data_IF_013632390079
#
_entry.id   IF_013632390079
#
_cell.length_a   1.000
_cell.length_b   1.000
_cell.length_c   1.000
_cell.angle_alpha   90.00
_cell.angle_beta   90.00
_cell.angle_gamma   90.00
#
_symmetry.space_group_name_H-M   'P 1'
#
loop_
_entity.id
_entity.type
_entity.pdbx_description
1 polymer ?
#
# COMPACT_ATOMS: atom_id res chain seq x y z
N UNK A 1 11.27 -8.29 3.83
CA UNK A 1 10.12 -9.03 2.25
C UNK A 1 11.10 -9.80 1.44
N UNK A 2 10.60 -11.17 1.37
CA UNK A 2 11.12 -12.00 -0.08
C UNK A 2 10.28 -12.02 -0.78
N UNK A 3 10.84 -12.01 -1.96
CA UNK A 3 10.10 -11.95 -3.86
C UNK A 3 10.08 -13.45 -4.11
N UNK A 4 10.73 -14.20 -3.40
CA UNK A 4 10.40 -15.50 -4.29
C UNK A 4 9.08 -16.19 -3.32
N UNK A 5 8.68 -15.92 -2.23
CA UNK A 5 7.65 -15.64 -1.60
C UNK A 5 6.59 -14.60 -2.08
N UNK A 6 6.78 -14.04 -2.16
CA UNK A 6 5.75 -13.40 -3.03
C UNK A 6 5.31 -13.86 -4.59
N UNK A 7 6.39 -14.02 -5.38
CA UNK A 7 5.79 -14.99 -6.45
C UNK A 7 5.52 -16.44 -5.81
N UNK A 8 5.51 -16.85 -5.36
CA UNK A 8 4.41 -18.30 -4.26
C UNK A 8 3.33 -17.95 -4.51
N UNK A 9 2.68 -16.77 -3.95
CA UNK A 9 1.67 -16.34 -4.26
C UNK A 9 1.05 -15.55 -5.26
N UNK A 10 1.91 -15.18 -6.25
CA UNK A 10 1.64 -14.73 -7.39
C UNK A 10 0.91 -16.43 -7.94
N UNK A 11 1.84 -17.37 -8.39
CA UNK A 11 1.57 -18.50 -8.62
C UNK A 11 0.38 -19.30 -8.39
N UNK A 12 0.41 -19.57 -6.85
CA UNK A 12 -0.55 -20.23 -7.05
C UNK A 12 -1.96 -19.20 -6.64
N UNK A 13 -1.77 -17.89 -6.74
CA UNK A 13 -3.19 -17.17 -6.98
C UNK A 13 -3.98 -17.17 -5.50
N UNK A 14 -2.94 -17.41 -4.55
CA UNK A 14 -3.49 -17.20 -2.66
C UNK A 14 -2.99 -15.59 -2.21
N UNK A 15 -4.62 -15.11 -2.55
CA UNK A 15 -5.15 -13.89 -1.52
C UNK A 15 -5.96 -14.30 -0.81
N UNK A 16 -6.56 -13.17 -0.08
CA UNK A 16 -7.47 -13.16 1.14
C UNK A 16 -7.76 -11.64 1.13
N UNK A 17 -9.15 -11.02 0.82
CA UNK A 17 -9.28 -9.24 1.09
C UNK A 17 -10.35 -9.47 2.15
N UNK A 18 -10.15 -10.25 3.43
CA UNK A 18 -10.47 -9.76 4.74
C UNK A 18 -9.19 -8.72 5.56
N UNK A 19 -9.36 -7.70 5.43
CA UNK A 19 -8.55 -6.82 5.80
C UNK A 19 -9.22 -6.24 7.09
N UNK A 20 -9.08 -6.12 8.44
CA UNK A 20 -9.04 -4.84 9.24
C UNK A 20 -9.98 -3.68 9.06
N UNK A 21 -9.05 -2.93 8.01
CA UNK A 21 -9.68 -1.99 7.17
C UNK A 21 -8.73 -1.60 6.05
N UNK A 22 -9.07 -1.26 4.97
CA UNK A 22 -8.63 -0.64 3.77
C UNK A 22 -9.34 -0.20 3.03
N UNK A 23 -8.80 1.74 3.04
CA UNK A 23 -9.16 2.84 2.47
C UNK A 23 -8.20 3.84 2.44
N UNK A 24 -9.37 4.71 1.41
CA UNK A 24 -8.30 5.89 1.17
C UNK A 24 -8.27 6.88 1.75
N UNK A 25 -7.75 7.91 1.73
CA UNK A 25 -7.46 9.10 2.18
C UNK A 25 -7.19 10.58 0.89
N UNK A 26 -8.08 11.42 0.15
CA UNK A 26 -7.54 11.86 -0.75
C UNK A 26 -7.11 13.26 -0.17
N UNK A 27 -5.93 13.72 -0.58
CA UNK A 27 -5.19 15.21 -0.43
C UNK A 27 -5.64 16.55 -1.13
N UNK A 28 -4.61 16.59 -2.86
CA UNK A 28 -5.36 17.72 -3.63
C UNK A 28 -4.84 16.82 -4.79
N UNK A 29 -5.38 17.38 -6.11
CA UNK A 29 -5.99 16.79 -7.63
C UNK A 29 -6.17 15.22 -7.71
N UNK A 30 -5.70 14.25 -8.15
CA UNK A 30 -5.35 13.06 -7.84
C UNK A 30 -4.39 12.51 -6.89
N UNK A 31 -4.45 12.80 -6.13
CA UNK A 31 -3.21 12.95 -4.87
C UNK A 31 -3.98 11.99 -3.54
N UNK A 32 -3.56 10.68 -3.00
CA UNK A 32 -4.12 10.10 -2.23
C UNK A 32 -2.93 9.41 -1.35
N UNK A 33 -3.21 8.96 -0.41
CA UNK A 33 -2.89 8.06 0.97
C UNK A 33 -3.71 6.86 1.50
N UNK A 34 -3.37 5.64 0.93
CA UNK A 34 -3.78 4.81 1.23
C UNK A 34 -3.43 3.89 2.53
N UNK A 35 -4.53 3.35 3.40
CA UNK A 35 -4.14 2.60 4.58
C UNK A 35 -4.83 0.97 4.48
N UNK A 36 -4.10 -0.07 4.59
CA UNK A 36 -4.94 -1.50 4.96
C UNK A 36 -3.63 -1.89 5.83
N UNK A 37 -4.56 -2.57 6.75
CA UNK A 37 -4.32 -3.36 8.03
C UNK A 37 -4.67 -4.62 7.97
N UNK A 38 -3.93 -5.81 7.71
CA UNK A 38 -4.30 -7.19 8.05
C UNK A 38 -3.85 -7.71 9.42
N UNK A 39 -4.77 -8.28 9.67
CA UNK A 39 -4.05 -9.40 11.17
C UNK A 39 -3.25 -10.81 10.68
N UNK A 40 -2.31 -10.95 11.30
CA UNK A 40 -1.12 -11.89 11.38
C UNK A 40 -1.88 -13.48 11.83
N UNK A 41 -3.27 -13.45 11.68
CA UNK A 41 -3.95 -14.65 12.08
C UNK A 41 -4.55 -15.00 11.08
N UNK A 42 -5.00 -14.23 10.23
CA UNK A 42 -5.48 -14.44 8.93
C UNK A 42 -4.31 -14.19 7.70
N UNK A 43 -3.12 -13.15 7.40
CA UNK A 43 -2.48 -13.44 6.86
C UNK A 43 -1.15 -14.73 7.43
N UNK A 44 -0.52 -14.98 6.29
CA UNK A 44 0.86 -15.81 6.63
C UNK A 44 1.80 -15.43 6.94
N UNK A 45 2.29 -14.04 6.02
CA UNK A 45 3.32 -13.62 6.06
C UNK A 45 3.23 -12.49 5.49
N UNK A 46 4.03 -11.49 5.64
CA UNK A 46 4.05 -10.13 4.76
C UNK A 46 3.96 -10.22 3.38
N UNK A 47 4.35 -11.25 2.75
CA UNK A 47 4.22 -10.93 0.98
C UNK A 47 2.84 -11.58 0.77
N UNK A 48 2.18 -12.48 1.74
CA UNK A 48 0.76 -12.73 1.30
C UNK A 48 -0.05 -11.60 1.67
N UNK A 49 0.18 -10.61 2.16
CA UNK A 49 -0.34 -9.44 2.96
C UNK A 49 -0.33 -8.26 1.52
N UNK A 50 0.87 -8.50 1.66
CA UNK A 50 1.15 -7.38 0.11
C UNK A 50 0.25 -7.96 -0.81
N UNK A 51 0.54 -8.91 -1.43
CA UNK A 51 0.32 -9.62 -2.48
C UNK A 51 -1.05 -9.41 -2.58
N UNK A 52 -2.31 -9.81 -1.26
CA UNK A 52 -3.57 -9.13 -1.17
C UNK A 52 -3.73 -7.55 -1.28
N UNK A 53 -2.89 -7.00 -0.96
CA UNK A 53 -3.49 -5.70 -1.33
C UNK A 53 -3.51 -5.13 -2.51
N UNK A 54 -2.54 -5.96 -3.73
CA UNK A 54 -2.87 -5.72 -4.69
C UNK A 54 -3.78 -6.05 -5.46
N UNK A 55 -4.65 -6.96 -5.12
CA UNK A 55 -6.35 -7.41 -5.28
C UNK A 55 -7.04 -6.81 -4.99
N UNK A 56 -6.90 -5.81 -3.58
CA UNK A 56 -8.23 -4.93 -3.44
C UNK A 56 -9.07 -3.71 -4.07
N UNK A 57 -10.26 -3.81 -3.90
CA UNK A 57 -10.95 -2.55 -4.90
C UNK A 57 -9.99 -1.00 -4.76
N UNK A 58 -9.42 -1.10 -3.42
CA UNK A 58 -8.88 -0.14 -3.21
C UNK A 58 -7.58 0.46 -3.65
N UNK A 59 -7.27 -0.80 -4.40
CA UNK A 59 -5.81 -0.78 -5.21
C UNK A 59 -6.02 0.34 -6.33
N UNK A 60 -5.54 1.63 -6.13
CA UNK A 60 -6.10 2.72 -7.29
C UNK A 60 -4.31 2.34 -8.42
N UNK A 61 -4.87 2.03 -9.47
CA UNK A 61 -3.88 1.95 -10.63
C UNK A 61 -4.67 3.36 -11.51
N UNK A 62 -3.15 3.23 -12.47
CA UNK A 62 -3.50 4.47 -13.20
C UNK A 62 -4.04 3.82 -14.68
N UNK A 63 -5.46 4.64 -14.91
CA UNK A 63 -6.11 4.33 -15.33
C UNK A 63 -6.04 4.68 -17.46
N UNK A 64 -6.21 3.38 -17.65
CA UNK A 64 -5.95 2.99 -19.39
C UNK A 64 -7.14 3.01 -20.13
N UNK A 65 -6.80 3.69 -21.38
CA UNK A 65 -7.96 3.98 -22.33
C UNK A 65 -8.79 2.64 -22.43
N UNK A 66 -8.32 1.31 -22.47
CA UNK A 66 -8.63 0.04 -22.92
C UNK A 66 -9.59 -0.29 -21.90
N UNK A 67 -9.73 0.05 -20.75
CA UNK A 67 -10.09 -0.52 -19.34
C UNK A 67 -9.81 -1.79 -19.02
N UNK A 68 -8.66 -1.99 -19.11
CA UNK A 68 -7.77 -3.29 -18.61
C UNK A 68 -7.37 -2.38 -17.30
N UNK A 69 -7.16 -4.06 -16.15
CA UNK A 69 -6.78 -3.47 -15.00
C UNK A 69 -5.11 -3.23 -15.24
N UNK A 70 -4.32 -2.61 -14.58
CA UNK A 70 -3.04 -2.93 -13.96
C UNK A 70 -2.43 -4.22 -13.96
N UNK A 71 -3.18 -5.03 -13.02
CA UNK A 71 -3.12 -6.64 -12.50
C UNK A 71 -3.50 -7.24 -14.12
N UNK A 72 -3.61 -7.41 -15.19
CA UNK A 72 -4.35 -7.97 -15.91
C UNK A 72 -3.42 -8.08 -17.12
N UNK A 73 -2.20 -6.98 -17.21
CA UNK A 73 -1.73 -6.65 -17.94
C UNK A 73 -0.14 -6.56 -18.19
N UNK A 74 0.04 -6.74 -16.48
CA UNK A 74 1.32 -6.53 -15.58
C UNK A 74 1.89 -7.78 -15.89
N UNK A 75 3.25 -8.24 -16.01
CA UNK A 75 3.70 -9.84 -15.77
C UNK A 75 4.17 -9.68 -14.09
N UNK A 76 3.16 -9.95 -13.44
CA UNK A 76 3.24 -10.01 -11.91
C UNK A 76 4.94 -10.73 -11.53
N UNK A 77 5.03 -11.73 -12.33
CA UNK A 77 6.41 -11.81 -11.55
C UNK A 77 7.96 -11.45 -12.11
N UNK A 78 8.03 -10.87 -13.32
CA UNK A 78 8.79 -9.57 -13.71
C UNK A 78 8.46 -8.51 -12.74
N UNK A 79 7.48 -7.87 -12.64
CA UNK A 79 7.55 -6.86 -11.51
C UNK A 79 7.98 -6.99 -10.19
N UNK A 80 7.49 -8.22 -9.19
CA UNK A 80 7.92 -8.71 -8.25
C UNK A 80 9.64 -8.85 -8.18
N UNK A 81 10.17 -9.30 -9.32
CA UNK A 81 11.84 -9.50 -9.04
C UNK A 81 11.88 -8.04 -9.19
N UNK A 82 11.63 -7.39 -9.59
CA UNK A 82 12.05 -5.61 -10.01
C UNK A 82 12.12 -4.91 -9.47
N UNK A 83 10.90 -5.15 -7.87
CA UNK A 83 10.94 -4.60 -6.50
C UNK A 83 12.53 -3.46 -6.04
N UNK A 84 12.42 -2.90 -5.52
CA UNK A 84 13.39 -2.49 -4.49
C UNK A 84 13.01 -2.30 -3.40
N UNK A 85 13.15 -3.30 -2.83
CA UNK A 85 13.07 -3.42 -1.03
C UNK A 85 14.37 -2.74 -0.29
N UNK A 86 13.51 -2.22 0.72
CA UNK A 86 14.82 -0.93 1.57
C UNK A 86 14.25 -1.35 3.09
N UNK A 87 14.97 -1.89 4.01
CA UNK A 87 14.89 -1.69 5.13
C UNK A 87 15.29 -0.23 5.92
N UNK A 88 13.69 0.24 6.50
CA UNK A 88 13.99 1.98 6.78
C UNK A 88 13.61 2.07 8.53
N UNK A 89 14.14 3.00 8.93
CA UNK A 89 13.81 3.01 10.80
C UNK A 89 12.23 3.43 10.98
N UNK A 90 11.73 3.30 11.58
CA UNK A 90 10.67 3.70 12.57
C UNK A 90 10.56 4.53 12.29
N UNK A 91 11.06 5.94 12.60
CA UNK A 91 11.05 6.87 12.62
C UNK A 91 11.16 7.40 11.76
N UNK A 92 11.35 6.61 10.05
CA UNK A 92 11.02 7.35 8.55
C UNK A 92 9.44 7.16 8.34
N UNK A 93 8.89 5.88 9.06
CA UNK A 93 7.53 5.75 8.45
C UNK A 93 6.46 6.53 9.49
N UNK A 94 7.13 6.58 10.46
CA UNK A 94 6.30 7.77 11.59
C UNK A 94 5.96 9.16 10.93
N UNK A 95 7.33 9.55 10.86
CA UNK A 95 7.35 10.97 9.85
C UNK A 95 6.22 10.88 8.71
N UNK A 96 6.27 9.48 7.52
CA UNK A 96 5.77 9.60 6.32
C UNK A 96 3.94 9.53 7.18
N UNK A 97 3.29 8.91 7.87
CA UNK A 97 2.60 8.79 8.54
C UNK A 97 1.67 9.97 9.01
N UNK A 98 2.30 11.04 10.18
CA UNK A 98 2.11 12.40 10.73
C UNK A 98 2.26 13.24 9.39
N UNK A 99 2.84 13.69 8.45
CA UNK A 99 2.76 14.61 6.90
C UNK A 99 1.65 13.36 6.08
N UNK A 100 1.47 12.53 5.87
CA UNK A 100 -0.23 11.90 5.26
C UNK A 100 -1.01 12.28 6.08
N UNK A 101 -0.91 11.92 7.25
CA UNK A 101 -2.30 12.33 8.33
C UNK A 101 -2.80 14.03 7.78
N UNK A 102 -1.49 14.48 8.23
CA UNK A 102 -1.91 16.28 8.02
C UNK A 102 -2.26 16.45 6.11
N UNK A 103 -1.78 15.87 5.27
CA UNK A 103 -2.33 16.36 4.44
C UNK A 103 -3.76 16.03 4.06
N UNK A 104 -4.26 14.73 4.50
CA UNK A 104 -5.25 14.13 4.76
C UNK A 104 -6.62 15.13 5.16
N UNK A 105 -6.12 15.79 6.51
CA UNK A 105 -6.69 16.63 7.22
C UNK A 105 -6.97 17.89 6.92
N UNK A 106 -5.81 18.26 5.56
CA UNK A 106 -5.87 19.73 5.07
C UNK A 106 -7.24 19.70 4.46
N UNK A 107 -7.34 18.76 3.69
CA UNK A 107 -8.35 18.72 2.16
C UNK A 107 -9.66 17.95 2.67
N UNK A 108 -9.58 17.20 4.32
CA UNK A 108 -11.02 16.49 4.02
C UNK A 108 -12.27 17.06 3.87
N UNK A 109 -12.50 18.20 3.95
CA UNK A 109 -13.71 19.21 3.26
C UNK A 109 -13.95 19.26 2.19
N UNK A 110 -13.21 18.93 1.49
CA UNK A 110 -12.87 18.96 -0.25
C UNK A 110 -13.46 17.41 -0.75
N UNK A 111 -12.84 16.94 -0.06
CA UNK A 111 -13.24 15.21 -0.17
C UNK A 111 -14.00 14.36 0.59
N UNK A 112 -14.72 14.87 1.28
CA UNK A 112 -15.80 14.07 2.60
C UNK A 112 -16.31 12.70 1.70
N UNK A 113 -16.46 12.86 0.80
CA UNK A 113 -17.18 11.38 0.20
C UNK A 113 -16.28 10.73 -0.22
N UNK A 114 -14.76 10.59 -0.63
CA UNK A 114 -14.24 9.95 -1.24
C UNK A 114 -13.27 9.16 -0.07
N UNK A 115 -13.52 9.87 1.22
CA UNK A 115 -12.53 9.43 2.08
C UNK A 115 -13.07 8.23 2.96
N UNK A 116 -11.92 7.18 2.96
CA UNK A 116 -12.71 6.08 3.72
C UNK A 116 -11.68 5.28 4.70
N UNK A 117 -10.73 6.14 4.24
CA UNK A 117 -9.47 5.96 5.60
C UNK A 117 -10.12 6.18 6.98
N UNK A 118 -10.00 5.64 7.76
CA UNK A 118 -9.86 5.30 9.50
C UNK A 118 -8.95 6.33 10.05
N UNK A 119 -9.07 7.67 10.06
CA UNK A 119 -7.75 8.43 9.99
C UNK A 119 -7.18 8.22 11.84
N UNK A 120 -8.37 7.65 12.69
CA UNK A 120 -7.69 7.34 14.20
C UNK A 120 -6.67 6.19 14.22
N UNK A 121 -6.88 5.31 13.18
CA UNK A 121 -5.73 4.02 13.12
C UNK A 121 -4.01 4.72 13.08
N UNK A 122 -4.22 5.60 11.65
CA UNK A 122 -3.16 6.57 11.38
C UNK A 122 -1.93 6.85 12.79
N UNK A 123 -3.00 7.50 13.55
CA UNK A 123 -2.65 7.98 14.59
C UNK A 123 -1.85 6.89 15.66
N UNK A 124 -2.51 6.02 15.74
CA UNK A 124 -2.03 4.50 16.53
C UNK A 124 -0.68 4.07 16.27
N UNK A 125 -0.40 4.18 14.94
CA UNK A 125 0.99 3.30 14.04
C UNK A 125 2.16 3.67 14.84
N UNK A 126 2.58 3.44 15.91
CA UNK A 126 3.85 3.51 16.83
C UNK A 126 5.10 2.90 17.28
N UNK A 127 4.70 1.52 17.28
CA UNK A 127 6.11 0.17 17.41
C UNK A 127 6.15 -0.50 16.31
N UNK A 128 7.14 -0.98 15.09
CA UNK A 128 7.06 -2.06 14.71
C UNK A 128 8.18 -3.04 14.85
N UNK A 129 7.80 -3.95 14.51
CA UNK A 129 9.03 -4.91 14.13
C UNK A 129 10.03 -5.03 12.91
N UNK A 130 9.68 -4.85 12.37
CA UNK A 130 10.17 -4.60 10.92
C UNK A 130 9.37 -3.38 10.16
N UNK A 131 9.83 -2.48 9.03
CA UNK A 131 9.23 -2.05 8.13
C UNK A 131 10.63 -1.65 7.07
N UNK A 132 10.28 -1.91 5.85
CA UNK A 132 10.48 -1.83 4.61
C UNK A 132 9.47 -0.67 3.38
N UNK A 133 10.62 0.10 3.03
CA UNK A 133 10.11 0.72 1.99
C UNK A 133 10.17 0.19 0.55
N UNK A 134 8.58 -0.09 -0.19
CA UNK A 134 8.98 -0.82 -1.57
C UNK A 134 8.74 0.18 -3.10
N UNK A 135 10.21 0.38 -3.80
CA UNK A 135 9.84 0.94 -4.92
C UNK A 135 9.43 0.14 -6.19
N UNK A 136 8.48 0.34 -6.99
CA UNK A 136 8.30 -0.33 -8.20
C UNK A 136 8.85 0.61 -9.20
N UNK A 137 10.16 -0.79 -9.93
CA UNK A 137 11.08 -0.26 -11.04
C UNK A 137 10.65 -0.37 -12.13
N UNK A 138 9.85 -1.37 -12.24
CA UNK A 138 9.46 -2.31 -13.59
C UNK A 138 7.55 -2.34 -13.91
N UNK A 139 7.22 -1.72 -14.93
CA UNK A 139 6.12 -2.07 -14.70
C UNK A 139 4.97 -1.22 -14.01
N UNK A 140 5.33 0.19 -13.23
CA UNK A 140 4.53 0.49 -12.21
C UNK A 140 3.20 0.54 -12.16
N UNK A 141 2.50 0.70 -10.83
CA UNK A 141 1.07 0.73 -10.71
C UNK A 141 0.83 2.02 -10.98
N UNK A 142 1.87 3.31 -10.67
CA UNK A 142 1.90 4.49 -10.85
C UNK A 142 2.80 4.71 -11.33
N UNK A 143 2.62 5.98 -12.38
CA UNK A 143 3.76 6.47 -12.88
C UNK A 143 5.10 7.28 -12.19
N UNK A 144 6.07 7.25 -12.59
CA UNK A 144 7.11 7.10 -11.84
C UNK A 144 7.77 8.99 -11.25
N UNK A 145 8.10 8.70 -9.84
CA UNK A 145 8.24 9.88 -9.10
C UNK A 145 7.21 10.17 -7.58
N UNK A 146 6.30 9.90 -7.45
CA UNK A 146 4.99 10.33 -6.83
C UNK A 146 4.27 9.26 -5.79
N UNK A 147 5.05 8.08 -5.89
CA UNK A 147 4.50 6.87 -4.98
C UNK A 147 5.60 6.55 -3.96
N UNK A 148 5.19 7.13 -2.93
CA UNK A 148 5.63 5.96 -1.79
C UNK A 148 5.05 5.00 -1.00
N UNK A 149 5.78 3.75 -1.35
CA UNK A 149 4.80 2.52 -0.43
C UNK A 149 5.94 2.12 1.08
N UNK A 150 5.45 1.82 2.06
CA UNK A 150 5.84 0.84 2.88
C UNK A 150 4.34 -0.46 3.37
N UNK A 151 5.94 -1.05 3.67
CA UNK A 151 4.87 -2.03 4.68
C UNK A 151 5.33 -2.22 5.66
N UNK A 152 4.85 -2.73 7.08
CA UNK A 152 5.49 -2.63 8.30
C UNK A 152 4.93 -4.24 9.31
N UNK A 153 5.35 -4.54 10.24
CA UNK A 153 4.59 -5.28 10.92
C UNK A 153 4.90 -5.12 12.44
N UNK A 154 4.00 -5.46 13.20
CA UNK A 154 3.98 -5.65 14.58
C UNK A 154 3.71 -7.08 15.20
N UNK A 155 3.56 -7.16 16.24
CA UNK A 155 3.39 -8.47 17.16
C UNK A 155 2.21 -8.90 16.50
N UNK A 156 0.97 -8.22 16.08
CA UNK A 156 -0.42 -8.82 15.73
C UNK A 156 -1.23 -8.32 14.46
N UNK A 157 -0.40 -6.97 13.45
CA UNK A 157 -0.40 -6.81 12.36
C UNK A 157 0.15 -6.85 11.75
N UNK A 158 -0.18 -7.05 9.75
CA UNK A 158 0.21 -6.56 8.93
C UNK A 158 0.05 -4.94 8.51
N UNK A 159 0.56 -3.88 8.02
CA UNK A 159 0.55 -2.78 7.81
C UNK A 159 0.69 -2.57 6.00
N UNK A 160 0.17 -1.66 5.24
CA UNK A 160 0.35 -1.06 4.33
C UNK A 160 0.19 0.26 4.39
N UNK A 161 0.94 1.02 3.65
CA UNK A 161 0.88 2.19 3.28
C UNK A 161 0.94 2.98 2.00
N UNK A 162 0.00 3.38 1.26
CA UNK A 162 0.50 3.87 0.22
C UNK A 162 0.15 5.74 -0.19
N UNK A 163 0.99 6.39 -0.71
CA UNK A 163 1.17 8.12 -0.81
C UNK A 163 1.24 8.07 -2.34
N UNK A 164 0.45 8.20 -2.81
CA UNK A 164 0.61 8.92 -4.47
C UNK A 164 0.59 10.57 -4.11
N UNK A 165 0.99 11.21 -4.88
CA UNK A 165 1.32 12.34 -5.07
C UNK A 165 0.95 12.98 -6.54
N UNK A 166 0.45 14.54 -6.58
CA UNK A 166 0.48 14.86 -8.17
C UNK A 166 1.95 15.60 -8.25
N UNK A 167 2.80 15.25 -9.49
CA UNK A 167 3.92 16.24 -9.60
C UNK A 167 3.88 17.47 -10.45
#
# INVERSE_FOLDING_TARGET
MDTERLNHYIDSHHYTLDFKTDGTGMMWGVSHVRLAIGSRNTFENIEHFFFSTLHSDESMTSAMPDGASWLERTDLKQWALNLTITEVTQEKLVRFIEKSSAAIQQHRACWESENSIDMALLDTLKAYEECVLIKENFSPRHHINTTETYLALDQDNYYYLEAHYES
#
